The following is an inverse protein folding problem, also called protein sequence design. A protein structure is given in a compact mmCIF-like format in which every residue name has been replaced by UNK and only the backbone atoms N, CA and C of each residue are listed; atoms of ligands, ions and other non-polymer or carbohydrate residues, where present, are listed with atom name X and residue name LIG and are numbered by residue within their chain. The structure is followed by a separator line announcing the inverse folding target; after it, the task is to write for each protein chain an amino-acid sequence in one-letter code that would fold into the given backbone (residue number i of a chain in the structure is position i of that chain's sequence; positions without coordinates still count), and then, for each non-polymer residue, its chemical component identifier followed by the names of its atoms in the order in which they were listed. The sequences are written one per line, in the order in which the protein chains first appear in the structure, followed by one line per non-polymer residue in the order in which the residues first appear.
data_IF_281860314891
#
_entry.id   IF_281860314891
#
_cell.length_a   1.000
_cell.length_b   1.000
_cell.length_c   1.000
_cell.angle_alpha   90.00
_cell.angle_beta   90.00
_cell.angle_gamma   90.00
#
_symmetry.space_group_name_H-M   'P 1'
#
loop_
_entity.id
_entity.type
_entity.pdbx_description
1 polymer ?
#
# COMPACT_ATOMS: atom_id res chain seq x y z
N UNK A 1 1.77 -5.52 19.90
CA UNK A 1 2.98 -6.22 18.57
C UNK A 1 3.68 -4.82 18.06
N UNK A 2 3.17 -4.07 17.79
CA UNK A 2 3.57 -2.70 17.68
C UNK A 2 4.68 -2.23 18.66
N UNK A 3 4.25 -2.33 20.03
CA UNK A 3 5.43 -1.80 20.81
C UNK A 3 6.53 -2.77 21.13
N UNK A 4 5.94 -4.25 20.63
CA UNK A 4 7.65 -5.04 20.51
C UNK A 4 8.18 -4.54 19.27
N UNK A 5 7.95 -3.96 17.96
CA UNK A 5 8.76 -3.97 16.86
C UNK A 5 9.32 -2.31 16.84
N UNK A 6 8.39 -1.73 17.65
CA UNK A 6 8.95 -0.47 17.73
C UNK A 6 10.18 -0.32 18.68
N UNK A 7 10.21 -0.38 19.82
CA UNK A 7 11.13 -0.84 20.87
C UNK A 7 12.32 -1.82 20.10
N UNK A 8 11.50 -3.14 19.47
CA UNK A 8 13.08 -3.71 18.67
C UNK A 8 13.78 -2.74 17.56
N UNK A 9 13.26 -2.04 16.68
CA UNK A 9 13.87 -0.73 15.95
C UNK A 9 14.90 -0.02 16.39
N UNK A 10 14.46 0.44 17.93
CA UNK A 10 15.40 1.47 18.63
C UNK A 10 16.81 0.31 19.39
N UNK A 11 16.36 -0.94 20.00
CA UNK A 11 17.35 -1.46 20.63
C UNK A 11 18.22 -2.17 19.17
N UNK A 12 17.48 -2.72 17.77
CA UNK A 12 18.67 -2.79 16.91
C UNK A 12 19.47 -1.90 16.30
N UNK A 13 19.27 -0.64 16.42
CA UNK A 13 19.45 0.27 16.07
C UNK A 13 21.10 1.18 16.61
N UNK A 14 20.50 0.61 17.98
CA UNK A 14 21.19 0.91 19.40
C UNK A 14 22.71 0.01 18.91
N UNK A 15 21.96 -1.29 18.97
CA UNK A 15 23.84 -2.09 18.38
C UNK A 15 23.94 -1.81 17.69
N UNK A 16 23.63 -1.41 16.57
CA UNK A 16 24.33 -1.03 14.78
C UNK A 16 25.13 -0.03 14.94
N UNK A 17 24.84 1.37 15.89
CA UNK A 17 25.34 2.44 16.06
C UNK A 17 26.82 2.02 17.18
N UNK A 18 26.42 0.87 18.09
CA UNK A 18 27.28 1.07 19.11
C UNK A 18 28.65 0.29 18.48
N UNK A 19 28.07 -0.82 17.05
CA UNK A 19 29.33 -1.43 16.32
C UNK A 19 29.69 -0.46 15.65
N UNK A 20 28.91 0.28 15.00
CA UNK A 20 30.07 1.65 13.91
C UNK A 20 30.99 2.15 14.78
N UNK A 21 30.54 2.73 16.22
CA UNK A 21 31.28 3.82 16.80
C UNK A 21 32.71 2.55 17.27
N UNK A 22 32.49 1.58 17.85
CA UNK A 22 33.14 0.67 18.82
C UNK A 22 34.23 0.02 17.89
N UNK A 23 33.79 -0.32 17.00
CA UNK A 23 34.29 -1.86 16.19
C UNK A 23 34.67 -0.48 14.66
N UNK A 24 33.89 0.76 14.34
CA UNK A 24 34.24 0.88 13.16
C UNK A 24 35.43 1.98 13.12
N UNK A 25 35.40 2.52 14.31
CA UNK A 25 35.34 4.04 14.78
C UNK A 25 34.36 5.49 14.36
N UNK A 26 33.25 5.11 13.97
CA UNK A 26 32.33 6.27 13.78
C UNK A 26 31.75 6.60 15.31
N UNK A 27 32.55 7.94 14.88
CA UNK A 27 31.46 8.46 16.74
C UNK A 27 30.42 9.47 15.91
N UNK A 28 30.65 9.60 14.80
CA UNK A 28 29.16 10.37 14.13
C UNK A 28 27.88 10.03 13.98
N UNK A 29 27.87 8.65 14.49
CA UNK A 29 26.69 7.86 14.26
C UNK A 29 25.72 8.24 14.88
N UNK A 30 25.78 8.54 16.37
CA UNK A 30 25.16 8.58 17.05
C UNK A 30 24.63 10.28 16.73
N UNK A 31 25.09 10.86 16.08
CA UNK A 31 24.40 12.86 15.85
C UNK A 31 24.08 12.53 14.66
N UNK A 32 24.15 11.79 14.26
CA UNK A 32 23.26 11.06 12.90
C UNK A 32 21.72 10.62 12.85
N UNK A 33 22.00 9.55 14.15
CA UNK A 33 20.67 9.28 14.49
C UNK A 33 19.95 10.08 15.34
N UNK A 34 20.48 11.10 16.06
CA UNK A 34 19.75 12.23 16.74
C UNK A 34 19.33 12.61 15.60
N UNK A 35 20.28 13.21 14.35
CA UNK A 35 19.18 14.23 14.36
C UNK A 35 17.73 13.95 13.13
N UNK A 36 18.18 12.18 12.56
CA UNK A 36 16.79 11.58 11.68
C UNK A 36 15.90 11.50 12.75
N UNK A 37 16.07 11.37 13.93
CA UNK A 37 14.80 11.41 14.92
C UNK A 37 13.78 12.80 14.56
N UNK A 38 14.71 13.82 14.66
CA UNK A 38 14.13 15.37 14.65
C UNK A 38 13.71 15.57 12.79
N UNK A 39 14.67 15.22 12.06
CA UNK A 39 14.03 14.97 10.50
C UNK A 39 13.05 14.07 10.15
N UNK A 40 12.70 13.53 11.07
CA UNK A 40 11.77 12.16 10.53
C UNK A 40 10.35 12.98 11.34
N UNK A 41 10.37 13.60 12.34
CA UNK A 41 8.96 14.17 12.92
C UNK A 41 9.39 15.30 12.31
N UNK A 42 10.01 16.41 11.51
CA UNK A 42 9.44 17.27 10.34
C UNK A 42 8.76 16.50 9.50
N UNK A 43 9.04 15.18 8.93
CA UNK A 43 8.34 15.14 7.82
C UNK A 43 6.93 14.05 7.98
N UNK A 44 6.66 13.73 9.20
CA UNK A 44 5.72 13.41 9.86
C UNK A 44 4.61 14.48 9.74
N UNK A 45 5.18 15.84 9.58
CA UNK A 45 3.96 16.73 10.04
C UNK A 45 3.98 17.32 8.36
N UNK A 46 5.01 17.58 7.35
CA UNK A 46 4.50 17.67 6.04
C UNK A 46 3.50 16.48 5.79
N UNK A 47 3.83 15.28 6.08
CA UNK A 47 2.86 14.34 5.52
C UNK A 47 1.54 14.40 6.23
N UNK A 48 1.60 15.08 7.16
CA UNK A 48 -0.12 15.50 7.74
C UNK A 48 -0.47 16.70 7.10
N UNK A 49 0.33 17.45 6.29
CA UNK A 49 -0.51 18.72 5.83
C UNK A 49 -1.19 18.09 4.46
N UNK A 50 -0.84 16.87 3.56
CA UNK A 50 -1.00 16.31 2.69
C UNK A 50 -2.45 15.38 3.01
N UNK A 51 -2.06 15.35 4.25
CA UNK A 51 -3.29 13.87 4.56
C UNK A 51 -4.74 14.88 4.82
N UNK A 52 -4.64 15.83 5.54
CA UNK A 52 -5.25 16.98 5.99
C UNK A 52 -6.36 17.52 4.45
N UNK A 53 -5.53 17.75 3.58
CA UNK A 53 -6.25 17.90 2.17
C UNK A 53 -6.67 16.96 1.72
N UNK A 54 -5.91 15.48 1.31
CA UNK A 54 -6.72 14.58 0.67
C UNK A 54 -7.54 13.89 1.12
N UNK A 55 -8.04 13.33 2.96
CA UNK A 55 -9.05 13.14 3.65
C UNK A 55 -10.29 13.75 3.44
N UNK A 56 -9.80 15.12 3.58
CA UNK A 56 -10.67 15.64 3.49
C UNK A 56 -11.46 16.07 2.18
N UNK A 57 -11.07 16.30 1.10
CA UNK A 57 -11.74 16.28 0.29
C UNK A 57 -11.69 14.97 -0.59
N UNK A 58 -11.47 13.93 -0.27
CA UNK A 58 -12.38 12.59 -0.93
C UNK A 58 -13.40 11.75 0.33
N UNK A 59 -13.44 12.28 1.73
CA UNK A 59 -14.55 11.89 2.48
C UNK A 59 -15.45 12.82 2.37
N UNK A 60 -15.35 13.95 1.38
CA UNK A 60 -16.77 15.21 1.12
C UNK A 60 -17.41 14.32 0.16
N UNK A 61 -16.52 14.06 -1.26
CA UNK A 61 -16.80 13.42 -1.77
C UNK A 61 -17.50 12.08 -1.71
N UNK A 62 -17.13 11.32 -0.75
CA UNK A 62 -17.74 10.16 -0.38
C UNK A 62 -18.87 10.25 0.24
N UNK A 63 -19.15 11.22 0.97
CA UNK A 63 -20.71 11.42 1.78
C UNK A 63 -21.45 11.70 0.65
N UNK A 64 -21.11 12.46 -0.30
CA UNK A 64 -22.45 12.39 -1.77
C UNK A 64 -22.68 11.51 -2.35
N UNK A 65 -21.78 10.28 -2.71
CA UNK A 65 -21.94 9.12 -3.11
C UNK A 65 -22.90 8.09 -2.21
N UNK A 66 -22.60 8.21 -1.11
CA UNK A 66 -23.39 7.70 -0.12
C UNK A 66 -24.91 8.24 0.12
N UNK A 67 -25.10 9.18 0.54
CA UNK A 67 -25.80 9.70 0.20
C UNK A 67 -27.13 9.87 -1.34
N UNK A 68 -26.57 9.71 -2.10
CA UNK A 68 -27.13 8.80 -3.71
C UNK A 68 -27.40 7.73 -3.72
N UNK A 69 -26.79 6.54 -2.57
CA UNK A 69 -27.17 5.55 -2.61
C UNK A 69 -26.17 4.46 -3.70
N UNK A 70 -25.06 5.00 -4.13
CA UNK A 70 -24.24 4.89 -4.69
C UNK A 70 -23.18 3.33 -4.09
N UNK A 71 -23.05 3.92 -3.25
CA UNK A 71 -22.57 2.85 -2.39
C UNK A 71 -23.46 1.18 -2.27
N UNK A 72 -24.34 1.65 -1.58
CA UNK A 72 -25.22 0.43 -1.42
C UNK A 72 -25.63 -0.28 -2.62
N UNK A 73 -25.59 0.15 -4.07
CA UNK A 73 -25.38 -0.63 -5.03
C UNK A 73 -24.00 -1.13 -5.25
N UNK A 74 -23.39 -0.62 -5.18
CA UNK A 74 -21.81 -1.50 -5.28
C UNK A 74 -21.66 -2.59 -4.48
N UNK A 75 -22.23 -2.33 -2.76
CA UNK A 75 -22.31 -3.43 -1.76
C UNK A 75 -22.97 -4.67 -2.71
N UNK A 76 -24.56 -4.23 -2.94
CA UNK A 76 -25.01 -5.58 -3.79
C UNK A 76 -24.23 -6.12 -4.38
N UNK A 77 -23.88 -5.33 -5.41
CA UNK A 77 -22.90 -6.04 -6.84
C UNK A 77 -22.13 -7.16 -6.38
N UNK A 78 -21.09 -7.14 -5.19
CA UNK A 78 -20.12 -7.51 -4.71
C UNK A 78 -20.51 -8.64 -3.09
N UNK A 79 -22.15 -8.05 -2.66
CA UNK A 79 -22.72 -9.09 -1.70
C UNK A 79 -22.63 -9.78 -1.51
N UNK A 80 -22.69 -10.67 -3.07
CA UNK A 80 -22.35 -12.54 -3.20
C UNK A 80 -20.63 -13.07 -2.67
N UNK A 81 -19.89 -12.47 -3.37
CA UNK A 81 -18.79 -12.62 -2.95
C UNK A 81 -18.46 -12.68 -1.30
N UNK A 82 -18.52 -11.23 -0.57
CA UNK A 82 -18.20 -10.98 0.64
C UNK A 82 -19.31 -11.60 1.41
N UNK A 83 -20.09 -12.07 1.21
CA UNK A 83 -20.77 -13.19 2.48
C UNK A 83 -20.43 -14.25 2.18
N UNK A 84 -19.25 -14.81 1.07
CA UNK A 84 -18.48 -16.46 1.10
C UNK A 84 -17.16 -15.60 1.90
N UNK A 85 -16.63 -14.51 1.71
CA UNK A 85 -15.31 -14.28 2.32
C UNK A 85 -15.40 -13.70 3.68
N UNK A 86 -16.42 -13.06 3.60
CA UNK A 86 -16.43 -12.19 5.15
C UNK A 86 -18.33 -12.75 5.87
N UNK A 87 -18.12 -13.75 6.21
CA UNK A 87 -19.39 -14.32 6.21
C UNK A 87 -20.16 -13.87 7.83
N UNK A 88 -19.21 -13.10 8.71
CA UNK A 88 -19.57 -12.47 10.02
C UNK A 88 -19.95 -10.80 9.31
N UNK A 89 -20.04 -10.19 8.10
CA UNK A 89 -20.74 -9.25 7.69
C UNK A 89 -21.98 -9.11 7.39
N UNK A 90 -23.31 -8.50 8.18
CA UNK A 90 -24.31 -8.71 7.39
C UNK A 90 -24.31 -8.24 5.89
N UNK A 91 -25.27 -9.09 4.89
CA UNK A 91 -25.40 -8.67 3.78
C UNK A 91 -25.72 -7.11 3.14
N UNK A 92 -25.93 -6.84 2.63
CA UNK A 92 -25.81 -4.91 2.07
C UNK A 92 -25.28 -4.03 3.60
N UNK A 93 -24.71 -4.50 4.34
CA UNK A 93 -23.81 -3.50 5.30
C UNK A 93 -22.55 -2.50 4.66
N UNK A 94 -22.89 -1.18 4.67
CA UNK A 94 -22.41 -0.06 4.34
C UNK A 94 -20.58 -0.33 4.10
N UNK A 95 -20.08 -1.38 5.17
CA UNK A 95 -18.80 -1.88 5.29
C UNK A 95 -18.74 -2.45 3.72
N UNK A 96 -19.20 -3.50 3.35
CA UNK A 96 -19.34 -4.21 1.45
C UNK A 96 -18.74 -2.80 1.10
N UNK A 97 -20.04 -2.37 0.48
CA UNK A 97 -19.84 -1.03 -0.20
C UNK A 97 -18.20 0.25 -0.38
N UNK A 98 -17.83 0.19 1.12
CA UNK A 98 -16.32 1.19 0.90
C UNK A 98 -15.39 0.19 1.00
N UNK A 99 -15.54 -1.02 1.28
CA UNK A 99 -14.18 -2.33 0.92
C UNK A 99 -14.05 -2.42 -0.93
N UNK A 100 -15.40 -2.35 -1.29
CA UNK A 100 -15.70 -2.32 -2.74
C UNK A 100 -14.81 -1.07 -3.08
N UNK A 101 -15.01 0.16 -2.80
CA UNK A 101 -14.25 1.51 -3.29
C UNK A 101 -13.12 1.48 -3.27
N UNK A 102 -12.82 1.07 -1.85
CA UNK A 102 -11.21 0.94 -1.48
C UNK A 102 -10.88 0.24 -2.21
N UNK A 103 -10.78 -0.85 -2.74
CA UNK A 103 -9.95 -1.61 -3.64
C UNK A 103 -9.89 -1.13 -4.93
N UNK A 104 -11.21 -0.49 -5.51
CA UNK A 104 -11.32 -0.38 -7.00
C UNK A 104 -10.45 1.44 -6.79
N UNK A 105 -10.22 2.21 -5.48
CA UNK A 105 -9.73 3.04 -5.52
C UNK A 105 -7.91 2.76 -5.56
N UNK A 106 -7.46 2.10 -4.56
CA UNK A 106 -6.00 1.30 -4.72
C UNK A 106 -6.22 0.56 -6.32
N UNK A 107 -6.70 0.00 -6.85
CA UNK A 107 -7.04 -0.90 -8.21
C UNK A 107 -6.72 0.51 -9.31
N UNK A 108 -6.80 1.79 -9.21
CA UNK A 108 -6.61 2.47 -10.25
C UNK A 108 -5.75 3.62 -9.98
N UNK A 109 -4.96 3.14 -9.02
CA UNK A 109 -3.80 4.17 -8.60
C UNK A 109 -3.93 5.62 -7.77
N UNK A 110 -5.45 5.23 -7.29
CA UNK A 110 -5.54 6.52 -6.59
C UNK A 110 -5.42 6.46 -5.04
N UNK A 111 -4.03 6.44 -4.97
CA UNK A 111 -3.89 5.86 -3.05
C UNK A 111 -4.04 7.28 -2.23
N UNK A 112 -4.17 7.95 -2.66
CA UNK A 112 -5.00 9.48 -1.58
C UNK A 112 -6.07 9.31 -1.53
N UNK A 113 -6.99 8.63 -2.53
CA UNK A 113 -8.26 8.16 -2.19
C UNK A 113 -8.58 7.36 -1.79
N UNK A 114 -7.89 6.35 -1.79
CA UNK A 114 -8.17 5.18 -1.12
C UNK A 114 -8.10 4.96 0.17
N UNK A 115 -6.92 5.15 1.05
CA UNK A 115 -6.96 5.32 2.55
C UNK A 115 -8.18 5.79 3.07
N UNK A 116 -8.82 7.42 2.82
CA UNK A 116 -9.31 7.43 3.61
C UNK A 116 -10.87 6.91 3.37
N UNK A 117 -11.35 6.13 2.59
CA UNK A 117 -12.02 5.44 2.38
C UNK A 117 -12.11 3.87 2.94
N UNK A 118 -10.59 3.55 3.14
CA UNK A 118 -9.91 2.53 4.10
C UNK A 118 -10.57 2.49 5.51
N UNK A 119 -10.76 3.55 5.84
CA UNK A 119 -10.41 3.96 7.52
C UNK A 119 -11.91 4.23 7.36
N UNK A 120 -12.68 4.12 7.03
CA UNK A 120 -14.09 4.70 7.40
C UNK A 120 -14.68 2.93 7.02
N UNK A 121 -14.37 2.35 6.22
CA UNK A 121 -14.59 0.87 5.84
C UNK A 121 -14.10 0.15 7.16
N UNK A 122 -12.84 0.22 8.10
CA UNK A 122 -12.93 -0.26 9.11
C UNK A 122 -13.89 -0.14 10.12
N UNK A 123 -13.69 1.34 10.07
CA UNK A 123 -14.90 1.62 11.10
C UNK A 123 -16.33 1.13 11.27
N UNK A 124 -16.68 1.03 9.98
CA UNK A 124 -17.94 0.00 9.64
C UNK A 124 -18.07 -1.56 9.79
N UNK A 125 -16.69 -2.14 9.79
CA UNK A 125 -16.49 -3.36 10.16
C UNK A 125 -16.37 -3.48 11.82
N UNK A 126 -15.73 -2.11 12.31
CA UNK A 126 -15.69 -2.45 13.43
C UNK A 126 -16.91 -2.42 14.63
N UNK A 127 -18.41 -1.26 14.16
CA UNK A 127 -19.46 -1.68 14.74
C UNK A 127 -19.65 -2.94 14.77
N UNK A 128 -19.38 -4.01 13.69
CA UNK A 128 -20.19 -5.13 14.22
C UNK A 128 -19.49 -6.34 14.82
N UNK A 129 -17.93 -5.31 15.12
CA UNK A 129 -17.10 -6.39 16.17
C UNK A 129 -17.54 -6.59 17.57
N UNK A 130 -17.42 -8.02 17.97
CA UNK A 130 -17.99 -8.57 18.97
C UNK A 130 -16.28 -8.48 19.93
N UNK A 131 -15.37 -8.18 19.90
CA UNK A 131 -14.38 -8.08 20.69
C UNK A 131 -13.62 -6.90 20.28
N UNK A 132 -14.32 -5.89 20.84
CA UNK A 132 -13.22 -4.07 20.15
C UNK A 132 -11.85 -4.22 20.34
N UNK A 133 -11.06 -4.65 20.56
CA UNK A 133 -9.97 -4.59 21.29
C UNK A 133 -8.78 -5.77 20.06
N UNK A 134 -9.98 -6.90 19.74
CA UNK A 134 -9.23 -7.72 18.54
C UNK A 134 -9.73 -7.71 17.40
N UNK A 135 -9.08 -7.74 16.21
CA UNK A 135 -9.42 -7.99 14.99
C UNK A 135 -10.24 -9.03 14.72
N UNK A 136 -11.10 -8.42 13.99
CA UNK A 136 -12.53 -9.29 13.04
C UNK A 136 -11.68 -9.99 12.31
N UNK A 137 -12.38 -10.88 11.57
CA UNK A 137 -11.80 -11.87 10.35
C UNK A 137 -11.97 -10.78 9.25
N UNK A 138 -13.11 -9.62 8.98
CA UNK A 138 -13.68 -9.58 8.07
C UNK A 138 -12.37 -8.28 7.81
N UNK A 139 -11.98 -7.73 8.96
CA UNK A 139 -10.92 -6.79 9.59
C UNK A 139 -9.89 -7.07 8.75
N UNK A 140 -9.39 -8.08 9.49
CA UNK A 140 -7.92 -9.07 8.91
C UNK A 140 -7.57 -9.33 7.75
N UNK A 141 -8.98 -9.37 6.50
CA UNK A 141 -9.11 -10.12 5.17
C UNK A 141 -8.85 -8.59 4.58
N UNK A 142 -10.42 -7.59 4.92
CA UNK A 142 -9.41 -6.43 4.16
C UNK A 142 -8.69 -5.54 4.68
N UNK A 143 -7.75 -5.70 5.30
CA UNK A 143 -6.80 -4.67 5.40
C UNK A 143 -5.42 -6.11 5.06
N UNK A 144 -4.99 -6.97 4.57
CA UNK A 144 -4.19 -8.14 3.93
C UNK A 144 -4.16 -7.26 2.43
N UNK A 145 -5.68 -7.60 2.30
CA UNK A 145 -5.76 -7.07 0.81
C UNK A 145 -5.57 -5.85 0.32
N UNK A 146 -5.68 -4.78 1.31
CA UNK A 146 -5.20 -3.92 0.93
C UNK A 146 -3.98 -3.25 1.31
N UNK A 147 -3.14 -4.23 2.11
CA UNK A 147 -1.82 -3.94 2.05
C UNK A 147 -0.80 -4.55 0.93
N UNK A 148 -1.57 -6.00 0.20
CA UNK A 148 -1.39 -6.32 -1.31
C UNK A 148 -1.55 -4.92 -2.31
N UNK A 149 -1.97 -4.27 -2.28
CA UNK A 149 -2.41 -3.12 -3.30
C UNK A 149 -2.35 -3.64 -4.65
N UNK A 150 -3.54 -4.16 -5.57
CA UNK A 150 -3.64 -4.72 -6.60
C UNK A 150 -3.69 -3.31 -7.63
N UNK A 151 -2.39 -2.59 -7.85
CA UNK A 151 -2.34 -1.36 -8.89
C UNK A 151 -2.77 -1.96 -9.71
N UNK A 152 -3.74 -1.20 -11.00
CA UNK A 152 -3.85 -1.41 -12.30
C UNK A 152 -2.54 -0.83 -13.34
N UNK A 153 -2.19 0.96 -12.70
CA UNK A 153 -1.94 2.06 -13.15
C UNK A 153 -1.21 2.71 -12.34
N UNK A 154 -0.03 2.36 -12.41
CA UNK A 154 1.08 3.15 -11.76
C UNK A 154 1.99 4.39 -12.21
N UNK A 155 0.92 5.32 -12.70
CA UNK A 155 0.96 6.37 -13.40
C UNK A 155 1.84 7.69 -12.31
N UNK A 156 2.30 7.06 -11.50
CA UNK A 156 3.23 8.46 -9.99
C UNK A 156 4.47 7.57 -11.03
N UNK A 157 4.53 6.18 -10.83
CA UNK A 157 6.12 5.24 -11.02
C UNK A 157 6.55 5.70 -12.43
N UNK A 158 5.56 6.26 -13.52
CA UNK A 158 6.25 6.14 -15.00
C UNK A 158 6.20 7.94 -14.78
N UNK A 159 5.53 9.29 -14.31
CA UNK A 159 6.00 10.17 -13.97
C UNK A 159 7.79 10.15 -13.59
N UNK A 160 7.99 9.51 -12.01
CA UNK A 160 9.21 9.73 -11.44
C UNK A 160 10.09 9.15 -12.65
N UNK A 161 10.05 8.29 -13.19
CA UNK A 161 10.82 7.27 -14.22
C UNK A 161 11.27 8.58 -15.45
N UNK A 162 10.07 9.03 -15.45
CA UNK A 162 10.21 10.48 -16.98
C UNK A 162 11.12 11.60 -16.12
N UNK A 163 10.64 11.93 -14.90
CA UNK A 163 11.50 12.78 -14.56
C UNK A 163 13.34 13.24 -14.18
N UNK A 164 13.32 11.24 -13.99
CA UNK A 164 14.62 10.94 -13.92
C UNK A 164 15.57 10.66 -15.40
N UNK A 165 14.62 10.82 -16.65
CA UNK A 165 15.13 11.00 -17.73
C UNK A 165 15.09 8.92 -18.30
N UNK A 166 14.20 8.26 -17.92
CA UNK A 166 14.22 7.57 -18.24
C UNK A 166 13.55 7.73 -19.96
N UNK A 167 14.09 6.57 -20.98
CA UNK A 167 13.84 6.39 -22.18
C UNK A 167 12.36 5.76 -22.21
N UNK A 168 12.01 4.79 -21.75
CA UNK A 168 10.74 4.24 -21.67
C UNK A 168 10.15 3.79 -19.84
N UNK A 169 9.42 5.53 -19.75
CA UNK A 169 9.04 5.30 -18.49
C UNK A 169 8.05 4.08 -18.35
N UNK A 170 7.69 3.53 -18.83
CA UNK A 170 6.61 2.58 -18.84
C UNK A 170 7.05 1.15 -18.93
N UNK A 171 8.05 0.55 -18.98
CA UNK A 171 9.10 -0.44 -18.96
C UNK A 171 9.00 -1.51 -17.91
N UNK A 172 8.39 -0.36 -16.62
CA UNK A 172 8.22 -1.35 -15.21
C UNK A 172 6.92 -1.88 -15.16
N UNK A 173 5.92 -1.86 -16.15
CA UNK A 173 4.28 -1.85 -15.71
C UNK A 173 4.62 -3.02 -15.71
N UNK A 174 4.39 -4.13 -16.57
CA UNK A 174 4.07 -5.33 -16.82
C UNK A 174 4.40 -6.27 -15.68
N UNK A 175 6.06 -5.92 -15.29
CA UNK A 175 6.68 -6.26 -14.12
C UNK A 175 5.56 -5.45 -13.04
N UNK A 176 5.68 -4.55 -12.56
CA UNK A 176 4.63 -4.16 -11.34
C UNK A 176 3.90 -4.68 -11.10
N UNK A 177 2.93 -5.35 -12.20
CA UNK A 177 1.05 -5.83 -12.96
C UNK A 177 1.59 -7.58 -12.13
N UNK A 178 2.92 -8.04 -12.50
CA UNK A 178 3.14 -9.31 -12.39
C UNK A 178 3.07 -9.55 -10.66
N UNK A 179 4.01 -8.68 -10.63
CA UNK A 179 4.38 -8.62 -8.68
C UNK A 179 3.27 -8.30 -7.69
N UNK A 180 2.10 -7.33 -8.33
CA UNK A 180 1.20 -7.34 -7.25
C UNK A 180 0.24 -8.68 -7.57
N UNK A 181 0.29 -8.76 -8.37
CA UNK A 181 -0.89 -9.78 -8.67
C UNK A 181 -0.55 -11.02 -7.60
N UNK A 182 1.02 -11.58 -7.70
CA UNK A 182 1.27 -12.48 -6.71
C UNK A 182 1.10 -12.12 -5.51
N UNK A 183 1.46 -10.88 -4.86
CA UNK A 183 1.59 -10.51 -3.36
C UNK A 183 0.20 -10.45 -3.12
N UNK A 184 -0.91 -9.89 -3.97
CA UNK A 184 -2.21 -10.08 -3.95
C UNK A 184 -3.03 -11.32 -3.06
N UNK A 185 -2.53 -12.39 -4.31
CA UNK A 185 -2.84 -14.16 -4.22
C UNK A 185 -1.87 -14.07 -2.95
N UNK A 186 -0.75 -14.20 -2.72
CA UNK A 186 -0.38 -14.90 -1.46
C UNK A 186 -0.91 -14.40 -0.33
N UNK A 187 -1.76 -12.94 -0.21
CA UNK A 187 -2.12 -12.24 0.72
C UNK A 187 -3.62 -13.17 1.20
N UNK A 188 -4.00 -13.10 0.00
CA UNK A 188 -5.79 -13.30 0.02
C UNK A 188 -5.90 -15.09 0.16
N UNK A 189 -4.47 -15.68 0.05
CA UNK A 189 -4.45 -17.73 0.65
C UNK A 189 -4.04 -17.17 1.54
N UNK A 190 -3.07 -16.29 1.76
CA UNK A 190 -2.67 -16.65 3.70
C UNK A 190 -3.95 -16.61 4.45
N UNK A 191 -4.48 -15.50 4.16
CA UNK A 191 -6.01 -15.00 5.25
C UNK A 191 -6.67 -16.03 4.92
N UNK A 192 -7.16 -16.83 3.89
CA UNK A 192 -8.08 -18.21 3.51
C UNK A 192 -7.52 -19.21 4.21
N UNK A 193 -6.82 -19.41 4.62
CA UNK A 193 -5.89 -20.87 5.04
C UNK A 193 -6.33 -20.17 6.78
N UNK A 194 -5.66 -19.24 7.22
CA UNK A 194 -5.57 -19.18 8.70
C UNK A 194 -7.41 -18.63 8.71
N UNK A 195 -8.09 -17.95 7.63
CA UNK A 195 -9.84 -18.57 8.66
C UNK A 195 -10.15 -19.41 7.76
N UNK A 196 -9.74 -20.42 7.14
CA UNK A 196 -10.74 -21.84 6.70
C UNK A 196 -11.62 -21.24 5.86
N UNK A 197 -11.21 -20.31 4.62
CA UNK A 197 -11.91 -19.84 3.99
C UNK A 197 -12.08 -20.72 2.56
N UNK A 198 -13.51 -20.76 2.51
CA UNK A 198 -13.88 -22.25 0.86
C UNK A 198 -13.17 -21.56 0.14
N UNK A 199 -12.45 -21.57 -0.67
CA UNK A 199 -11.69 -21.00 -1.73
C UNK A 199 -12.33 -21.93 -2.94
N UNK A 200 -12.99 -23.17 -2.74
CA UNK A 200 -13.51 -24.11 -3.73
C UNK A 200 -14.81 -23.81 -3.71
N UNK A 201 -15.56 -22.72 -3.25
CA UNK A 201 -16.61 -22.63 -3.38
C UNK A 201 -16.97 -21.82 -4.53
N UNK A 202 -18.18 -21.87 -5.53
CA UNK A 202 -18.11 -22.07 -6.97
C UNK A 202 -17.96 -20.56 -7.27
N UNK A 203 -19.08 -19.41 -6.01
CA UNK A 203 -18.98 -18.25 -6.36
C UNK A 203 -17.60 -17.25 -6.10
N UNK A 204 -16.73 -18.09 -5.27
CA UNK A 204 -15.41 -17.61 -5.08
C UNK A 204 -14.62 -17.85 -6.82
N UNK A 205 -14.40 -19.02 -6.84
CA UNK A 205 -13.58 -19.63 -7.76
C UNK A 205 -14.40 -18.85 -9.17
N UNK A 206 -15.41 -18.56 -9.36
CA UNK A 206 -16.25 -17.66 -10.47
C UNK A 206 -15.45 -16.33 -10.66
N UNK A 207 -15.25 -15.39 -9.17
CA UNK A 207 -14.81 -14.26 -9.09
C UNK A 207 -13.22 -14.33 -9.20
N UNK A 208 -12.87 -15.32 -8.42
CA UNK A 208 -11.14 -15.52 -8.77
C UNK A 208 -10.67 -15.74 -10.32
N UNK A 209 -11.12 -16.70 -11.23
CA UNK A 209 -11.05 -16.99 -12.54
C UNK A 209 -11.70 -15.67 -12.93
N UNK A 210 -12.90 -15.53 -12.87
CA UNK A 210 -13.18 -13.90 -13.53
C UNK A 210 -12.34 -12.76 -13.74
N UNK A 211 -11.74 -12.22 -12.55
CA UNK A 211 -10.54 -11.51 -12.35
C UNK A 211 -9.33 -11.88 -12.85
N UNK A 212 -8.95 -13.13 -12.88
CA UNK A 212 -7.68 -13.75 -13.33
C UNK A 212 -7.44 -13.75 -15.12
N UNK A 213 -9.06 -13.82 -15.48
CA UNK A 213 -9.11 -13.74 -17.15
C UNK A 213 -9.48 -12.39 -17.46
N UNK A 214 -9.76 -11.61 -16.56
CA UNK A 214 -9.83 -10.13 -16.99
C UNK A 214 -7.99 -9.41 -16.35
N UNK A 215 -7.55 -9.80 -15.49
CA UNK A 215 -6.05 -9.64 -15.43
C UNK A 215 -5.14 -9.79 -16.99
N UNK A 216 -5.60 -10.67 -17.15
CA UNK A 216 -4.99 -11.91 -17.67
C UNK A 216 -5.17 -11.35 -19.15
N UNK A 217 -6.19 -10.76 -19.87
CA UNK A 217 -6.48 -10.30 -21.00
C UNK A 217 -6.57 -8.77 -21.46
N UNK A 218 -6.08 -8.01 -19.90
CA UNK A 218 -5.45 -7.09 -19.95
C UNK A 218 -4.19 -6.92 -20.02
N UNK A 219 -3.79 -7.56 -19.67
CA UNK A 219 -1.90 -7.82 -19.82
C UNK A 219 -1.88 -8.41 -21.15
N UNK A 220 -1.98 -9.24 -22.02
CA UNK A 220 -2.07 -9.76 -22.93
C UNK A 220 -2.57 -8.52 -24.24
N UNK A 221 -3.66 -7.36 -24.26
CA UNK A 221 -3.31 -6.62 -25.12
C UNK A 221 -1.90 -5.48 -24.77
N UNK A 222 -1.76 -4.99 -23.60
CA UNK A 222 -1.28 -4.29 -23.12
C UNK A 222 0.59 -4.97 -23.56
N UNK A 223 0.46 -5.71 -23.48
CA UNK A 223 1.86 -6.71 -24.27
C UNK A 223 1.60 -6.43 -26.14
N UNK A 224 0.35 -6.05 -26.28
CA UNK A 224 0.73 -5.90 -27.84
C UNK A 224 0.74 -4.44 -28.45
N UNK A 225 0.77 -3.80 -27.23
CA UNK A 225 0.70 -2.13 -27.26
C UNK A 225 1.98 -1.36 -27.30
N UNK A 226 2.76 -0.26 -27.94
CA UNK A 226 4.01 0.44 -27.85
C UNK A 226 4.14 1.05 -27.00
N UNK A 227 5.04 1.13 -26.10
CA UNK A 227 5.20 2.12 -25.08
C UNK A 227 4.59 3.73 -24.84
N UNK A 228 4.61 4.12 -26.03
CA UNK A 228 3.85 5.39 -26.53
C UNK A 228 2.46 5.34 -25.67
N UNK A 229 1.84 4.25 -26.69
CA UNK A 229 0.64 4.16 -26.46
C UNK A 229 0.21 3.49 -25.31
N UNK A 230 0.87 2.80 -24.24
CA UNK A 230 0.40 2.57 -23.00
C UNK A 230 0.90 3.94 -21.83
N UNK A 231 1.74 4.88 -22.17
CA UNK A 231 1.61 6.07 -21.45
C UNK A 231 0.47 7.20 -21.95
N UNK A 232 0.09 7.01 -23.25
CA UNK A 232 -0.56 7.98 -23.50
C UNK A 232 -2.19 7.37 -22.86
N UNK A 233 -2.06 6.10 -22.76
CA UNK A 233 -4.14 5.43 -22.52
C UNK A 233 -3.56 5.78 -20.85
N UNK A 234 -2.51 5.41 -20.13
CA UNK A 234 -2.39 5.53 -18.84
C UNK A 234 -2.33 7.12 -18.08
N UNK A 235 -1.84 8.11 -19.01
CA UNK A 235 -2.32 9.54 -18.13
C UNK A 235 -3.36 9.78 -18.87
N UNK A 236 -4.41 9.82 -20.00
CA UNK A 236 -5.84 10.04 -20.23
C UNK A 236 -6.63 9.30 -19.06
N UNK A 237 -6.58 8.03 -19.26
CA UNK A 237 -7.74 7.40 -18.86
C UNK A 237 -7.66 7.21 -17.62
N UNK A 238 -6.20 7.60 -16.85
CA UNK A 238 -6.85 7.22 -15.14
C UNK A 238 -7.12 8.96 -14.20
N UNK A 239 -6.52 9.98 -15.15
CA UNK A 239 -7.28 11.34 -15.01
C UNK A 239 -8.83 11.31 -15.35
N UNK A 240 -8.98 11.14 -16.55
CA UNK A 240 -10.92 10.98 -17.02
C UNK A 240 -11.29 9.80 -15.95
N UNK A 241 -10.94 8.97 -15.43
CA UNK A 241 -10.96 8.12 -15.13
C UNK A 241 -11.73 8.52 -13.45
N UNK A 242 -10.43 9.45 -12.84
CA UNK A 242 -10.35 10.11 -11.88
C UNK A 242 -11.46 11.09 -11.38
N UNK A 243 -11.91 12.22 -12.53
CA UNK A 243 -12.43 13.29 -12.54
C UNK A 243 -13.95 12.67 -12.88
N UNK A 244 -14.23 12.06 -13.34
CA UNK A 244 -15.30 11.12 -14.18
C UNK A 244 -15.85 10.63 -13.33
N UNK A 245 -15.41 10.10 -11.68
CA UNK A 245 -15.89 9.26 -10.52
C UNK A 245 -16.56 10.15 -10.02
N UNK A 246 -15.88 11.26 -9.69
CA UNK A 246 -15.91 12.69 -9.29
C UNK A 246 -16.83 13.38 -9.73
N UNK A 247 -17.25 13.57 -10.81
CA UNK A 247 -18.39 14.04 -11.34
C UNK A 247 -19.61 13.08 -11.15
N UNK A 248 -19.39 12.00 -11.67
CA UNK A 248 -20.55 10.74 -11.34
C UNK A 248 -21.23 10.97 -10.07
N UNK A 249 -20.31 11.00 -8.96
CA UNK A 249 -21.12 11.37 -7.43
C UNK A 249 -21.89 12.52 -7.42
N UNK A 250 -21.33 13.92 -7.73
CA UNK A 250 -22.05 14.95 -8.00
C UNK A 250 -22.86 14.73 -8.84
N UNK A 251 -23.28 14.40 -10.04
CA UNK A 251 -24.03 14.62 -10.86
C UNK A 251 -25.19 13.32 -10.55
N UNK A 252 -24.96 12.15 -10.04
CA UNK A 252 -25.87 11.16 -9.49
C UNK A 252 -26.55 11.89 -8.47
N UNK A 253 -25.57 12.38 -7.04
CA UNK A 253 -26.23 12.92 -5.70
C UNK A 253 -26.78 14.47 -6.33
N UNK A 254 -26.60 14.92 -7.05
CA UNK A 254 -27.46 16.06 -7.73
C UNK A 254 -29.15 15.36 -8.19
N UNK A 255 -29.17 14.45 -9.28
CA UNK A 255 -30.21 13.79 -9.79
C UNK A 255 -31.11 13.46 -8.77
N UNK A 256 -30.28 12.79 -8.10
CA UNK A 256 -31.23 12.51 -6.65
C UNK A 256 -31.96 12.97 -5.07
N UNK A 257 -31.42 14.45 -6.20
CA UNK A 257 -31.69 15.76 -4.77
C UNK A 257 -31.04 16.06 -3.83
N UNK A 258 -29.83 15.32 -3.67
CA UNK A 258 -28.72 15.29 -2.10
C UNK A 258 -28.33 16.99 -2.24
N UNK A 259 -28.40 17.37 -1.50
CA UNK A 259 -27.60 19.17 -0.98
C UNK A 259 -26.18 18.38 -1.34
N UNK A 260 -25.76 18.52 -2.20
CA UNK A 260 -24.17 17.96 -3.00
C UNK A 260 -23.41 18.93 -1.66
N UNK A 261 -23.15 20.50 -1.95
CA UNK A 261 -22.41 21.06 -1.16
C UNK A 261 -22.19 20.87 0.62
N UNK A 262 -23.40 20.59 0.73
CA UNK A 262 -23.58 20.61 2.72
C UNK A 262 -23.00 19.29 2.83
N UNK A 263 -23.92 18.33 2.29
CA UNK A 263 -23.46 16.66 2.24
C UNK A 263 -21.61 16.79 2.27
N UNK A 264 -20.95 17.70 1.33
CA UNK A 264 -19.55 17.74 0.93
C UNK A 264 -19.07 18.04 2.33
N UNK A 265 -19.43 18.74 2.59
CA UNK A 265 -18.97 19.36 3.56
C UNK A 265 -18.93 19.00 5.02
N UNK A 266 -20.12 17.65 5.15
CA UNK A 266 -20.26 17.00 6.22
C UNK A 266 -19.07 15.59 6.41
N UNK A 267 -19.05 15.39 5.05
CA UNK A 267 -17.51 14.18 5.10
C UNK A 267 -16.14 14.55 5.16
N UNK A 268 -16.47 15.98 4.98
CA UNK A 268 -15.14 16.78 4.59
C UNK A 268 -14.33 17.01 6.33
N UNK A 269 -15.55 17.21 7.06
CA UNK A 269 -14.95 17.34 8.54
C UNK A 269 -14.68 16.58 9.03
N UNK A 270 -14.99 15.06 9.10
CA UNK A 270 -15.13 13.62 9.32
C UNK A 270 -13.86 13.25 8.69
N UNK A 271 -12.96 14.19 7.37
CA UNK A 271 -11.68 13.52 6.97
C UNK A 271 -10.59 14.23 7.88
N UNK A 272 -11.39 15.49 8.24
CA UNK A 272 -9.72 16.24 9.07
C UNK A 272 -10.18 15.17 10.18
N UNK A 273 -11.20 15.08 11.43
CA UNK A 273 -10.97 14.48 12.45
C UNK A 273 -9.93 13.33 12.30
N UNK A 274 -10.08 12.52 11.53
CA UNK A 274 -9.34 10.76 10.73
C UNK A 274 -7.89 11.85 10.99
N UNK A 275 -7.55 12.51 9.93
CA UNK A 275 -6.43 13.27 9.90
C UNK A 275 -5.80 13.37 11.21
N UNK A 276 -6.43 14.16 12.06
CA UNK A 276 -5.68 14.37 13.65
C UNK A 276 -5.62 13.35 14.10
N UNK A 277 -6.42 12.30 14.50
CA UNK A 277 -5.83 10.94 14.81
C UNK A 277 -4.66 10.34 14.48
N UNK A 278 -4.08 10.25 13.46
CA UNK A 278 -2.92 9.37 12.66
C UNK A 278 -1.87 10.07 12.90
N UNK A 279 -1.65 11.24 13.27
CA UNK A 279 -0.40 11.81 13.16
C UNK A 279 0.73 11.71 14.74
N UNK A 280 0.13 11.11 15.98
CA UNK A 280 0.84 10.21 16.61
C UNK A 280 1.51 8.44 16.23
N UNK A 281 0.87 8.14 15.64
CA UNK A 281 1.27 7.05 14.99
C UNK A 281 2.01 7.33 14.07
N UNK A 282 1.66 8.17 12.83
CA UNK A 282 2.89 8.58 11.95
C UNK A 282 4.19 8.81 12.29
N UNK A 283 4.53 10.07 13.43
CA UNK A 283 5.48 10.68 13.87
C UNK A 283 6.35 9.19 14.40
N UNK A 284 5.54 8.12 15.69
CA UNK A 284 6.34 7.35 16.49
C UNK A 284 6.91 6.45 15.31
N UNK A 285 6.45 5.58 14.18
CA UNK A 285 6.66 4.52 13.38
C UNK A 285 7.96 5.69 12.45
N UNK A 286 7.58 6.71 11.73
CA UNK A 286 8.72 7.24 11.40
C UNK A 286 9.99 7.53 11.97
N UNK A 287 10.05 7.76 12.75
CA UNK A 287 11.23 8.13 13.99
C UNK A 287 12.06 6.99 13.63
N UNK A 288 11.04 5.83 14.69
CA UNK A 288 11.64 4.73 14.62
C UNK A 288 12.24 3.75 13.30
N UNK A 289 11.93 4.23 12.15
CA UNK A 289 12.21 3.89 10.90
C UNK A 289 13.94 4.82 10.65
N UNK A 290 13.61 5.97 10.60
CA UNK A 290 14.99 6.80 10.52
C UNK A 290 16.43 6.49 11.23
N UNK A 291 15.96 6.04 12.94
CA UNK A 291 17.13 5.88 13.28
C UNK A 291 17.51 4.22 12.99
N UNK A 292 16.94 3.26 12.82
CA UNK A 292 17.26 2.52 12.27
C UNK A 292 18.38 2.28 11.01
N UNK A 293 17.45 3.13 10.13
CA UNK A 293 18.39 3.39 9.14
C UNK A 293 19.72 4.54 9.31
N UNK A 294 19.40 5.63 9.64
CA UNK A 294 20.88 6.30 10.47
C UNK A 294 21.61 5.42 10.83
N UNK A 295 21.33 4.35 11.72
CA UNK A 295 22.09 3.54 12.68
C UNK A 295 23.27 2.69 11.64
N UNK A 296 22.84 2.69 10.18
CA UNK A 296 23.61 1.71 9.53
C UNK A 296 23.27 0.17 9.48
N UNK A 297 22.23 -0.59 10.39
CA UNK A 297 21.26 -1.71 10.86
C UNK A 297 20.99 -2.48 9.30
N UNK A 298 20.72 -1.50 8.42
CA UNK A 298 19.86 -1.64 7.16
C UNK A 298 21.24 -2.12 6.18
N UNK A 299 22.30 -1.02 6.20
CA UNK A 299 23.36 -1.65 5.36
C UNK A 299 23.89 -3.28 5.97
N UNK A 300 24.31 -3.03 6.93
CA UNK A 300 24.92 -4.67 7.54
C UNK A 300 23.99 -5.37 7.20
N UNK A 301 22.50 -5.33 6.87
CA UNK A 301 21.62 -6.31 6.53
C UNK A 301 21.66 -6.68 5.16
N UNK A 302 21.66 -5.86 4.48
CA UNK A 302 22.27 -5.79 3.28
C UNK A 302 23.77 -6.38 2.63
N UNK A 303 24.83 -6.54 3.69
CA UNK A 303 25.81 -6.69 3.01
C UNK A 303 26.06 -7.98 3.61
N UNK A 304 25.37 -8.75 4.36
CA UNK A 304 24.74 -10.37 4.85
C UNK A 304 24.37 -11.00 3.66
N UNK A 305 23.17 -10.29 3.13
CA UNK A 305 22.67 -10.58 2.09
C UNK A 305 23.51 -10.87 0.98
N UNK A 306 24.28 -9.47 0.41
CA UNK A 306 25.30 -9.73 -0.62
C UNK A 306 26.18 -11.04 -0.36
N UNK A 307 26.84 -11.14 0.90
CA UNK A 307 27.58 -12.34 1.58
C UNK A 307 27.00 -13.28 0.86
N UNK A 308 25.87 -13.99 1.23
CA UNK A 308 25.11 -14.91 1.41
C UNK A 308 24.65 -15.18 0.11
N UNK A 309 24.20 -14.41 -1.20
CA UNK A 309 23.74 -14.17 -2.33
C UNK A 309 25.35 -14.92 -3.19
N UNK A 310 26.42 -14.07 -2.93
CA UNK A 310 27.74 -14.68 -3.48
C UNK A 310 28.40 -15.96 -3.31
N UNK A 311 28.02 -16.69 -2.07
CA UNK A 311 28.29 -17.87 -1.33
C UNK A 311 27.16 -18.47 -2.41
N UNK A 312 26.16 -18.54 -2.24
CA UNK A 312 25.07 -19.18 -3.56
C UNK A 312 25.59 -19.22 -4.87
N UNK A 313 26.68 -18.54 -5.51
CA UNK A 313 26.54 -17.92 -6.41
C UNK A 313 25.32 -17.02 -7.54
N UNK A 314 24.80 -16.76 -6.95
CA UNK A 314 23.49 -16.32 -7.04
C UNK A 314 24.02 -14.44 -7.38
N UNK A 315 23.41 -13.87 -8.78
CA UNK A 315 23.34 -12.50 -8.62
C UNK A 315 22.97 -11.58 -7.52
N UNK A 316 23.95 -10.54 -7.56
CA UNK A 316 23.42 -9.88 -6.48
C UNK A 316 23.29 -8.38 -6.48
N UNK A 317 22.61 -8.02 -8.24
CA UNK A 317 21.90 -6.77 -7.95
C UNK A 317 21.04 -6.46 -7.86
N UNK A 318 20.37 -7.46 -7.22
CA UNK A 318 18.96 -7.02 -6.55
C UNK A 318 19.14 -6.44 -5.37
N UNK A 319 20.54 -6.68 -4.67
CA UNK A 319 20.55 -6.54 -2.94
C UNK A 319 20.66 -4.46 -2.89
N UNK A 320 21.51 -4.46 -4.13
CA UNK A 320 20.81 -2.76 -3.95
C UNK A 320 19.60 -2.27 -4.34
N UNK A 321 18.74 -2.50 -4.51
CA UNK A 321 17.02 -2.70 -4.74
C UNK A 321 16.45 -2.52 -2.97
N UNK A 322 16.78 -3.67 -2.18
CA UNK A 322 16.53 -4.22 -1.32
C UNK A 322 16.26 -2.84 -0.22
N UNK A 323 16.93 -1.96 -0.33
CA UNK A 323 16.71 -0.53 0.74
C UNK A 323 14.80 -0.35 0.47
N UNK A 324 14.37 -0.19 -0.79
CA UNK A 324 13.30 -0.14 -1.42
C UNK A 324 12.32 -0.80 -0.47
N UNK A 325 12.14 -2.11 -0.77
CA UNK A 325 11.70 -3.41 -0.26
C UNK A 325 11.50 -3.49 1.16
N UNK A 326 12.40 -2.97 1.99
CA UNK A 326 12.80 -3.21 3.57
C UNK A 326 11.74 -1.95 3.96
N UNK A 327 12.08 -0.67 3.31
CA UNK A 327 11.31 0.32 4.01
C UNK A 327 9.68 0.30 3.77
N UNK A 328 9.47 0.16 2.38
CA UNK A 328 7.85 -0.02 2.48
C UNK A 328 7.20 -0.79 3.30
N UNK A 329 7.35 -1.88 4.04
CA UNK A 329 5.95 -1.81 4.95
C UNK A 329 5.90 -0.97 5.55
N UNK A 330 6.62 0.01 5.83
CA UNK A 330 6.71 0.86 6.48
C UNK A 330 6.41 2.55 6.74
N UNK A 331 7.15 2.65 5.47
CA UNK A 331 6.85 4.12 4.79
C UNK A 331 6.78 4.07 3.32
N UNK A 332 5.67 4.31 2.78
CA UNK A 332 5.68 4.43 0.94
C UNK A 332 6.48 5.73 0.15
N UNK A 333 6.13 6.80 1.11
CA UNK A 333 6.73 7.78 0.68
C UNK A 333 8.84 7.81 1.37
N UNK A 334 8.68 7.22 2.27
CA UNK A 334 10.39 6.72 2.46
C UNK A 334 10.77 5.30 1.39
N UNK A 335 10.29 4.71 1.02
CA UNK A 335 10.32 3.61 0.17
C UNK A 335 10.38 4.20 -1.20
N UNK A 336 9.94 4.97 -1.22
CA UNK A 336 10.05 6.25 -3.03
C UNK A 336 11.25 7.14 -2.89
N UNK A 337 11.83 7.76 -1.60
CA UNK A 337 12.80 8.37 -1.72
C UNK A 337 13.88 7.00 -1.90
N UNK A 338 13.87 5.87 -1.63
CA UNK A 338 15.28 5.11 -1.47
C UNK A 338 15.09 4.73 -3.18
N UNK A 339 14.22 4.34 -3.42
CA UNK A 339 13.67 4.23 -5.62
C UNK A 339 14.37 5.90 -6.16
N UNK A 340 14.01 6.92 -5.40
CA UNK A 340 14.86 8.13 -6.50
C UNK A 340 16.29 8.00 -6.50
N UNK A 341 16.52 7.79 -5.24
CA UNK A 341 17.82 7.92 -4.76
C UNK A 341 18.55 6.69 -5.51
N UNK A 342 18.26 5.58 -5.55
CA UNK A 342 18.79 4.38 -6.65
C UNK A 342 18.92 4.62 -8.01
N UNK A 343 17.48 5.38 -8.51
CA UNK A 343 17.62 6.14 -10.01
C UNK A 343 19.04 7.01 -10.19
N UNK A 344 18.91 8.01 -9.01
CA UNK A 344 20.03 8.88 -9.20
C UNK A 344 21.42 8.31 -8.88
N UNK A 345 21.79 7.80 -8.23
CA UNK A 345 23.26 6.95 -8.04
C UNK A 345 23.26 5.83 -9.00
N UNK A 346 22.00 5.03 -9.39
CA UNK A 346 22.76 3.84 -10.22
C UNK A 346 22.74 4.05 -12.05
N UNK A 347 21.81 5.61 -12.17
CA UNK A 347 20.80 5.47 -13.27
C UNK A 347 19.52 4.72 -13.33
N UNK A 348 18.49 5.57 -13.86
CA UNK A 348 16.73 5.04 -13.94
C UNK A 348 16.71 3.96 -14.50
N UNK A 349 17.24 3.53 -15.39
CA UNK A 349 17.45 2.25 -16.21
C UNK A 349 17.93 1.36 -15.80
N UNK A 350 19.32 1.48 -15.02
CA UNK A 350 19.99 0.11 -14.07
C UNK A 350 18.87 -0.79 -13.52
N UNK A 351 19.50 -2.16 -13.93
CA UNK A 351 18.74 -3.15 -12.72
C UNK A 351 17.83 -2.75 -11.64
N UNK A 352 19.01 -2.14 -10.55
CA UNK A 352 18.60 -2.37 -9.16
C UNK A 352 17.35 -1.29 -9.39
N UNK A 353 17.61 -0.22 -10.25
CA UNK A 353 16.43 1.04 -9.83
C UNK A 353 14.81 0.76 -10.81
N UNK A 354 15.15 -0.02 -11.75
CA UNK A 354 13.75 -1.11 -12.22
C UNK A 354 13.35 -1.75 -11.28
N UNK A 355 14.17 -2.62 -10.57
CA UNK A 355 13.91 -3.41 -9.71
C UNK A 355 13.06 -2.56 -8.23
N UNK A 356 13.70 -1.56 -7.88
CA UNK A 356 12.94 -0.79 -6.79
C UNK A 356 11.70 -0.20 -7.54
N UNK A 357 11.52 0.09 -8.83
CA UNK A 357 10.35 0.68 -9.36
C UNK A 357 9.72 -0.25 -9.39
N UNK A 358 9.57 -1.86 -9.84
CA UNK A 358 8.93 -2.83 -9.73
C UNK A 358 8.46 -3.08 -7.73
N UNK A 359 9.47 -2.69 -7.34
CA UNK A 359 9.50 -3.17 -5.49
C UNK A 359 8.15 -2.11 -5.49
N UNK A 360 8.11 -0.89 -5.52
CA UNK A 360 7.61 0.11 -5.27
C UNK A 360 6.12 0.13 -5.44
N UNK A 361 5.99 -0.42 -6.72
CA UNK A 361 4.39 -0.48 -7.39
C UNK A 361 3.80 -2.00 -7.11
N UNK A 362 4.87 -2.60 -6.24
CA UNK A 362 4.04 -3.68 -6.47
C UNK A 362 3.30 -4.90 -4.57
N UNK A 363 3.67 -3.49 -3.84
CA UNK A 363 2.68 -3.43 -2.49
C UNK A 363 2.40 -2.09 -1.87
N UNK A 364 1.95 -2.53 -0.85
CA UNK A 364 1.16 -1.20 0.16
C UNK A 364 2.16 -1.21 1.66
N UNK A 365 1.71 -0.31 2.05
CA UNK A 365 2.24 -0.07 3.21
C UNK A 365 1.78 -0.90 5.05
N UNK A 366 2.53 -2.63 4.55
CA UNK A 366 1.98 -2.72 6.25
C UNK A 366 1.69 -2.66 7.22
N UNK A 367 2.87 -2.53 7.55
CA UNK A 367 2.81 -1.62 9.30
C UNK A 367 2.10 -0.47 9.51
N UNK A 368 1.62 0.84 8.61
CA UNK A 368 1.67 1.76 8.84
C UNK A 368 -0.37 1.68 8.41
N UNK A 369 -0.82 0.77 7.16
CA UNK A 369 -1.69 0.59 7.01
C UNK A 369 -2.49 -0.39 8.61
N UNK A 370 -1.31 -1.25 9.07
CA UNK A 370 -1.89 -1.63 10.42
C UNK A 370 -2.32 -0.82 11.46
N UNK A 371 -1.24 0.22 11.39
CA UNK A 371 -0.82 1.04 12.44
C UNK A 371 -2.30 1.91 12.88
N UNK A 372 -2.50 2.76 10.94
CA UNK A 372 -3.91 3.43 10.62
C UNK A 372 -5.10 3.11 11.04
N UNK A 373 -5.20 1.95 10.70
CA UNK A 373 -6.58 1.07 10.37
C UNK A 373 -6.79 0.83 11.68
N UNK A 374 -6.23 -0.08 12.54
CA UNK A 374 -6.48 -0.22 13.57
C UNK A 374 -6.32 0.78 14.77
N UNK A 375 -5.05 1.66 14.48
CA UNK A 375 -5.29 2.82 15.66
C UNK A 375 -6.56 3.64 15.40
N UNK A 376 -7.04 3.74 13.82
CA UNK A 376 -8.51 4.10 14.15
C UNK A 376 -9.30 4.13 14.94
N UNK A 377 -9.35 2.81 15.14
CA UNK A 377 -10.68 1.63 15.70
C UNK A 377 -10.86 1.43 16.98
N UNK A 378 -9.42 1.58 17.66
CA UNK A 378 -8.39 1.23 18.58
C UNK A 378 -8.47 -0.21 18.97
N UNK A 379 -8.10 -1.07 18.09
CA UNK A 379 -7.69 -2.27 17.98
C UNK A 379 -6.34 -2.64 18.12
N UNK A 380 -6.34 -3.21 18.95
CA UNK A 380 -4.67 -3.45 20.07
C UNK A 380 -4.30 -4.90 19.51
N UNK A 381 -5.22 -6.06 19.63
CA UNK A 381 -4.80 -7.13 19.11
C UNK A 381 -5.07 -7.69 17.67
N UNK A 382 -3.78 -7.58 16.79
CA UNK A 382 -3.92 -7.88 15.72
C UNK A 382 -4.40 -8.88 14.90
N UNK A 383 -3.59 -10.17 15.94
CA UNK A 383 -3.64 -12.21 15.62
C UNK A 383 -3.08 -11.68 14.31
N UNK A 384 -3.26 -12.96 13.21
CA UNK A 384 -2.94 -13.02 11.77
C UNK A 384 -2.85 -12.17 10.81
N UNK A 385 -3.44 -10.96 11.15
CA UNK A 385 -3.20 -9.58 10.19
C UNK A 385 -1.76 -9.86 9.32
N UNK A 386 -0.87 -9.36 10.89
CA UNK A 386 0.57 -8.54 10.02
C UNK A 386 1.22 -9.92 9.78
N UNK A 387 1.21 -11.74 10.05
CA UNK A 387 1.73 -12.92 9.44
C UNK A 387 1.49 -12.72 8.10
N UNK A 388 -0.36 -12.69 7.74
CA UNK A 388 -0.23 -12.44 6.74
C UNK A 388 -0.04 -11.54 5.37
N UNK A 389 -0.23 -10.56 6.11
CA UNK A 389 0.34 -9.25 5.41
C UNK A 389 1.84 -9.34 5.18
N UNK A 390 2.78 -9.96 5.78
CA UNK A 390 3.93 -9.74 5.45
C UNK A 390 4.15 -11.61 4.36
N UNK A 391 3.42 -11.86 4.64
CA UNK A 391 3.15 -12.78 3.71
C UNK A 391 3.29 -12.56 2.20
N UNK A 392 2.33 -11.52 1.98
CA UNK A 392 1.73 -11.26 0.99
C UNK A 392 3.49 -9.95 0.33
N UNK A 393 3.51 -9.07 1.51
CA UNK A 393 5.04 -8.11 1.14
C UNK A 393 6.24 -9.01 0.38
N UNK A 394 6.59 -10.29 0.66
CA UNK A 394 7.16 -11.13 0.42
C UNK A 394 7.22 -11.61 -0.55
N UNK A 395 5.81 -12.29 -0.93
CA UNK A 395 5.37 -12.28 -2.41
C UNK A 395 5.79 -11.79 -3.27
N UNK A 396 5.18 -10.14 -2.93
CA UNK A 396 5.31 -9.18 -4.19
C UNK A 396 7.37 -8.95 -3.63
N UNK A 397 8.24 -9.13 -3.28
CA UNK A 397 9.06 -8.88 -3.58
C UNK A 397 10.01 -9.68 -4.17
N UNK A 398 9.59 -10.94 -3.87
CA UNK A 398 10.59 -12.23 -4.64
C UNK A 398 10.12 -12.40 -6.00
N UNK A 399 8.91 -11.93 -6.06
CA UNK A 399 7.98 -11.65 -7.19
C UNK A 399 8.53 -10.93 -8.43
N UNK A 400 8.82 -9.77 -7.75
CA UNK A 400 9.56 -8.34 -7.99
C UNK A 400 10.77 -8.94 -8.18
N UNK A 401 11.47 -9.33 -7.76
CA UNK A 401 12.79 -9.56 -8.11
C UNK A 401 13.33 -11.47 -9.42
N UNK A 402 11.81 -12.36 -8.96
CA UNK A 402 12.41 -13.04 -10.45
C UNK A 402 11.52 -12.52 -11.89
N UNK A 403 10.91 -11.57 -11.26
CA UNK A 403 10.17 -10.90 -12.69
C UNK A 403 11.17 -9.59 -13.19
N UNK A 404 11.92 -9.19 -12.90
CA UNK A 404 13.10 -7.81 -12.88
C UNK A 404 14.06 -8.79 -13.78
N UNK A 405 14.86 -10.28 -13.13
CA UNK A 405 15.63 -10.81 -13.55
C UNK A 405 14.87 -11.78 -15.16
N UNK A 406 13.70 -11.91 -14.90
CA UNK A 406 13.39 -12.83 -16.41
C UNK A 406 13.02 -11.57 -17.57
N UNK A 407 12.82 -10.31 -16.67
CA UNK A 407 12.53 -9.37 -17.98
C UNK A 407 13.89 -8.25 -18.37
N UNK A 408 14.76 -8.16 -17.27
CA UNK A 408 15.84 -7.21 -17.12
C UNK A 408 17.48 -7.72 -17.13
N UNK A 409 17.38 -9.09 -16.85
CA UNK A 409 18.61 -10.26 -15.86
C UNK A 409 19.58 -10.53 -17.05
#
# INVERSE_FOLDING_TARGET
MLNKLWLGFFLTAAAAALYRWLAIGDPDVFRLMVASLFDMARVSVEVMVLLFGTLTLWLGFLRIAEAAGLVEKLARLLGPLFARLMPGVPRNHPAIGLITLNFAANGLGLDNAATPIGLRAMRELQSLNPTPETASNAQILFLVLNASSLTLLPVTLFMFRAQQGAADPTLVFLPILLATSASTLAGFLAVAVCQRLRLTDPVVMLWLGGAALLMGGFMALLAGMSAAAIASLSSVMGNLALFGILLAFLVVGAWKKVPVYETFIEGAKEGFDIAKSLLPYLVAMLCAVGVLRASGALDFLLDGIRWLALQAGWDTRFVDALPTALVKPFSGSAARAMMLETMTHLGVDSFPALLSAVMQGSTETTFYVLAVYFGSVGILRARHAVGCALIADAAGVMAAIGVCYWFFG
#
